data_IF_569727048837
#
_entry.id   IF_569727048837
#
_cell.length_a   1.000
_cell.length_b   1.000
_cell.length_c   1.000
_cell.angle_alpha   90.00
_cell.angle_beta   90.00
_cell.angle_gamma   90.00
#
_symmetry.space_group_name_H-M   'P 1'
#
loop_
_entity.id
_entity.type
_entity.pdbx_description
1 polymer ?
#
# COMPACT_ATOMS: atom_id res chain seq x y z
N UNK A 1 15.92 9.54 14.87
CA UNK A 1 16.51 7.92 15.43
C UNK A 1 15.40 7.62 16.76
N UNK A 2 14.89 6.49 16.58
CA UNK A 2 14.17 5.73 17.37
C UNK A 2 14.61 4.95 18.29
N UNK A 3 15.03 5.51 19.05
CA UNK A 3 15.88 4.58 20.02
C UNK A 3 15.04 3.56 20.73
N UNK A 4 13.82 3.86 21.69
CA UNK A 4 12.88 3.34 22.10
C UNK A 4 12.35 2.07 21.32
N UNK A 5 12.49 2.26 20.02
CA UNK A 5 11.86 1.15 19.24
C UNK A 5 12.94 0.23 19.38
N UNK A 6 14.09 0.52 18.93
CA UNK A 6 15.19 0.12 18.55
C UNK A 6 15.82 -0.72 19.79
N UNK A 7 15.49 -0.88 21.23
CA UNK A 7 15.19 -0.83 22.39
C UNK A 7 14.30 -2.48 22.27
N UNK A 8 13.02 -1.50 22.01
CA UNK A 8 12.20 -3.11 22.22
C UNK A 8 12.29 -4.06 20.88
N UNK A 9 12.60 -3.66 19.66
CA UNK A 9 13.20 -4.82 19.12
C UNK A 9 14.10 -5.95 19.43
N UNK A 10 15.44 -5.23 20.27
CA UNK A 10 16.26 -6.17 20.88
C UNK A 10 15.69 -7.18 22.09
N UNK A 11 14.92 -6.69 22.42
CA UNK A 11 14.24 -7.65 24.02
C UNK A 11 13.60 -8.67 23.78
N UNK A 12 12.89 -8.13 22.34
CA UNK A 12 12.22 -9.09 21.56
C UNK A 12 12.81 -10.29 20.93
N UNK A 13 14.25 -9.66 20.23
CA UNK A 13 14.98 -10.48 19.56
C UNK A 13 14.84 -10.91 18.03
N UNK A 14 13.91 -9.34 17.90
CA UNK A 14 13.61 -9.07 16.31
C UNK A 14 14.60 -8.38 15.50
N UNK A 15 14.50 -8.39 14.16
CA UNK A 15 15.23 -7.26 13.38
C UNK A 15 13.96 -6.74 12.80
N UNK A 16 13.89 -5.35 12.68
CA UNK A 16 13.19 -4.51 11.98
C UNK A 16 14.01 -4.28 10.56
N UNK A 17 13.03 -4.20 9.01
CA UNK A 17 13.40 -4.08 8.03
C UNK A 17 12.63 -3.12 7.71
N UNK A 18 13.45 -1.63 8.06
CA UNK A 18 13.31 -0.42 7.97
C UNK A 18 12.87 -0.35 5.86
N UNK A 19 13.44 -1.04 5.46
CA UNK A 19 13.24 -0.76 3.91
C UNK A 19 11.38 -1.20 3.13
N UNK A 20 10.76 -2.24 4.50
CA UNK A 20 9.75 -2.41 4.02
C UNK A 20 8.90 -1.56 4.71
N UNK A 21 9.22 -0.76 5.66
CA UNK A 21 7.81 0.31 6.23
C UNK A 21 8.19 1.72 5.20
N UNK A 22 7.20 2.34 5.70
CA UNK A 22 7.10 3.45 5.18
C UNK A 22 6.91 5.00 6.47
N UNK A 23 7.37 5.93 6.63
CA UNK A 23 7.38 6.95 7.34
C UNK A 23 6.23 7.83 6.87
N UNK A 24 5.66 8.43 7.73
CA UNK A 24 5.03 9.86 7.48
C UNK A 24 4.88 10.27 9.08
N UNK A 25 5.56 11.47 8.79
CA UNK A 25 5.12 12.72 10.02
C UNK A 25 4.03 13.76 9.49
N UNK A 26 3.24 13.80 10.65
CA UNK A 26 2.10 15.08 10.68
C UNK A 26 2.30 15.76 11.76
N UNK A 27 2.44 17.03 11.48
CA UNK A 27 2.12 17.97 12.27
C UNK A 27 1.40 19.04 11.74
N UNK A 28 0.52 19.67 12.43
CA UNK A 28 -0.50 20.95 12.78
C UNK A 28 -1.61 20.31 11.26
N UNK A 29 -1.84 18.63 11.43
CA UNK A 29 -3.02 18.57 9.81
C UNK A 29 -2.04 18.87 8.50
N UNK A 30 -0.30 19.37 9.00
CA UNK A 30 0.60 19.26 7.58
C UNK A 30 1.75 18.13 7.68
N UNK A 31 1.88 17.46 6.27
CA UNK A 31 2.67 16.67 6.19
C UNK A 31 4.05 16.96 6.28
N UNK A 32 4.61 16.33 7.61
CA UNK A 32 6.30 17.07 7.90
C UNK A 32 7.46 16.30 6.86
N UNK A 33 8.00 17.14 5.76
CA UNK A 33 8.72 15.76 5.17
C UNK A 33 10.14 16.13 5.41
N UNK A 34 10.61 17.07 6.01
CA UNK A 34 11.95 17.01 7.36
C UNK A 34 12.12 16.14 7.70
N UNK A 35 11.55 15.47 8.14
CA UNK A 35 11.13 14.47 9.58
C UNK A 35 12.06 13.30 8.55
N UNK A 36 12.91 12.74 9.21
CA UNK A 36 13.42 11.36 8.93
C UNK A 36 13.72 10.23 10.09
N UNK A 37 13.42 8.94 9.65
CA UNK A 37 13.31 8.11 10.81
C UNK A 37 14.32 6.93 10.73
N UNK A 38 15.18 7.02 11.60
CA UNK A 38 16.23 6.10 11.60
C UNK A 38 16.09 4.81 12.78
N UNK A 39 16.39 3.51 12.25
CA UNK A 39 15.78 2.05 13.02
C UNK A 39 17.61 1.19 12.72
N UNK A 40 18.07 0.83 13.33
CA UNK A 40 18.99 0.07 13.27
C UNK A 40 19.98 0.42 12.38
N UNK A 41 20.25 1.80 12.64
CA UNK A 41 20.89 2.59 11.41
C UNK A 41 20.67 2.50 10.23
N UNK A 42 19.35 1.92 9.65
CA UNK A 42 18.83 1.69 8.67
C UNK A 42 17.53 3.26 8.43
N UNK A 43 17.77 4.12 7.56
CA UNK A 43 16.51 5.45 7.64
C UNK A 43 15.60 4.34 6.61
N UNK A 44 14.10 4.65 6.94
CA UNK A 44 13.00 4.35 7.20
C UNK A 44 12.77 4.94 5.61
N UNK A 45 12.41 4.68 4.32
CA UNK A 45 11.91 5.67 3.73
C UNK A 45 10.49 6.02 3.79
N UNK A 46 10.56 7.69 3.26
CA UNK A 46 8.98 8.25 3.27
C UNK A 46 8.15 7.84 2.40
N UNK A 47 7.20 7.90 2.72
CA UNK A 47 5.84 7.93 1.77
C UNK A 47 5.68 8.70 0.66
N UNK A 48 6.21 10.20 0.55
CA UNK A 48 6.31 10.67 -0.45
C UNK A 48 7.46 10.13 -1.62
N UNK A 49 8.94 9.34 -1.12
CA UNK A 49 9.61 9.09 -2.14
C UNK A 49 9.27 7.80 -2.64
N UNK A 50 8.44 6.94 -1.75
CA UNK A 50 8.14 5.36 -2.27
C UNK A 50 6.58 4.92 -1.55
N UNK A 51 6.00 5.62 -2.26
CA UNK A 51 3.93 5.42 -2.06
C UNK A 51 4.35 3.81 -1.68
N UNK A 52 3.26 3.32 -0.83
CA UNK A 52 2.74 1.89 -1.07
C UNK A 52 1.57 1.35 -1.12
N UNK A 53 1.90 0.43 -2.08
CA UNK A 53 0.26 -0.24 -2.52
C UNK A 53 0.30 -1.54 -0.99
N UNK A 54 -0.85 -1.80 -0.37
CA UNK A 54 -1.49 -2.59 0.73
C UNK A 54 -2.90 -2.69 0.90
N UNK A 55 -3.41 -4.46 0.35
CA UNK A 55 -4.45 -4.31 0.17
C UNK A 55 -5.47 -3.76 -0.95
N UNK A 56 -4.84 -3.70 -2.31
CA UNK A 56 -5.25 -3.04 -3.27
C UNK A 56 -5.05 -1.52 -3.36
N UNK A 57 -5.30 -1.02 -1.88
CA UNK A 57 -5.40 0.28 -2.03
C UNK A 57 -3.35 1.06 -2.02
N UNK A 58 -3.83 2.06 -2.92
CA UNK A 58 -2.60 2.71 -2.66
C UNK A 58 -2.25 4.17 -1.99
N UNK A 59 -1.17 3.69 -1.15
CA UNK A 59 -1.14 5.47 -0.02
C UNK A 59 -0.38 5.85 -0.50
N UNK A 60 -0.26 7.39 -0.80
CA UNK A 60 -0.08 8.19 -0.95
C UNK A 60 0.37 9.21 0.28
N UNK A 61 1.35 10.26 0.06
CA UNK A 61 1.28 11.39 1.06
C UNK A 61 -0.06 12.20 0.91
N UNK A 62 -0.66 11.99 0.33
CA UNK A 62 -1.72 13.12 -0.02
C UNK A 62 -2.79 12.46 1.64
N UNK A 63 -3.05 11.23 1.17
CA UNK A 63 -3.89 10.56 2.21
C UNK A 63 -5.53 10.85 1.69
N UNK A 64 -5.31 11.25 0.62
CA UNK A 64 -6.83 11.74 0.35
C UNK A 64 -7.32 10.55 -0.51
N UNK A 65 -8.74 10.45 0.03
CA UNK A 65 -9.46 9.18 -0.74
C UNK A 65 -9.73 9.85 -2.30
N UNK A 66 -9.55 11.02 -2.72
CA UNK A 66 -9.99 11.73 -4.18
C UNK A 66 -9.83 11.06 -5.03
N UNK A 67 -8.10 10.15 -4.96
CA UNK A 67 -8.16 9.31 -6.54
C UNK A 67 -8.60 7.81 -6.34
N UNK A 68 -9.15 7.47 -5.20
CA UNK A 68 -9.79 6.14 -5.14
C UNK A 68 -10.98 5.45 -6.06
N UNK A 69 -11.75 6.93 -7.04
CA UNK A 69 -12.87 6.69 -7.32
C UNK A 69 -12.31 5.87 -8.90
N UNK A 70 -11.43 7.28 -8.98
CA UNK A 70 -10.45 6.65 -10.55
C UNK A 70 -10.01 5.37 -10.62
N UNK A 71 -8.93 5.12 -9.53
CA UNK A 71 -8.35 3.71 -9.19
C UNK A 71 -9.11 2.54 -9.55
N UNK A 72 -10.35 2.45 -9.04
CA UNK A 72 -11.33 1.63 -8.36
C UNK A 72 -12.01 1.10 -10.22
N UNK A 73 -12.39 2.69 -10.84
CA UNK A 73 -12.79 2.21 -12.13
C UNK A 73 -11.41 1.91 -12.95
N UNK A 74 -10.19 1.96 -13.32
CA UNK A 74 -9.06 1.53 -13.59
C UNK A 74 -8.86 0.57 -13.40
N UNK A 75 -8.91 -0.13 -12.58
CA UNK A 75 -8.69 -1.72 -12.02
C UNK A 75 -9.89 -2.46 -12.25
N UNK A 76 -11.35 -2.13 -12.40
CA UNK A 76 -12.10 -2.91 -12.95
C UNK A 76 -12.40 -2.96 -14.76
N UNK A 77 -11.79 -1.66 -15.11
CA UNK A 77 -12.02 -2.10 -17.02
C UNK A 77 -10.74 -2.74 -16.99
N UNK A 78 -9.55 -3.03 -16.30
CA UNK A 78 -8.22 -3.93 -16.62
C UNK A 78 -7.98 -5.38 -16.41
N UNK A 79 -9.17 -5.39 -15.33
CA UNK A 79 -10.24 -6.70 -14.46
C UNK A 79 -10.73 -7.17 -15.75
N UNK A 80 -11.60 -6.51 -16.05
CA UNK A 80 -12.95 -7.10 -17.26
C UNK A 80 -12.21 -7.17 -18.47
N UNK A 81 -11.63 -6.38 -19.16
CA UNK A 81 -10.64 -6.57 -20.31
C UNK A 81 -9.63 -7.93 -20.34
N UNK A 82 -9.52 -7.87 -19.13
CA UNK A 82 -8.10 -9.51 -18.74
C UNK A 82 -9.07 -10.62 -18.74
N UNK A 83 -10.34 -10.85 -18.03
CA UNK A 83 -11.78 -11.72 -18.08
C UNK A 83 -11.95 -12.06 -19.57
N UNK A 84 -12.04 -11.38 -20.37
CA UNK A 84 -12.89 -10.95 -21.28
C UNK A 84 -11.56 -11.77 -22.42
N UNK A 85 -10.29 -10.98 -22.69
CA UNK A 85 -9.45 -11.79 -23.24
C UNK A 85 -8.74 -13.38 -23.42
N UNK A 86 -8.99 -13.23 -22.06
CA UNK A 86 -8.73 -15.09 -21.36
C UNK A 86 -9.48 -16.10 -22.55
N UNK A 87 -8.74 -17.04 -22.44
CA UNK A 87 -9.22 -18.57 -23.30
C UNK A 87 -10.16 -18.86 -22.55
N UNK A 88 -10.85 -18.74 -21.28
CA UNK A 88 -11.88 -19.82 -20.87
C UNK A 88 -13.47 -19.88 -21.22
N UNK A 89 -13.89 -20.62 -21.13
CA UNK A 89 -15.70 -20.76 -21.78
C UNK A 89 -16.34 -19.49 -21.12
N UNK A 90 -17.69 -19.03 -21.14
CA UNK A 90 -17.92 -17.98 -20.33
C UNK A 90 -18.03 -18.31 -19.45
N UNK A 91 -19.01 -19.41 -19.03
CA UNK A 91 -19.39 -19.62 -17.26
C UNK A 91 -18.23 -19.79 -16.42
N UNK A 92 -17.11 -19.92 -17.15
CA UNK A 92 -15.72 -19.73 -15.99
C UNK A 92 -15.42 -18.25 -16.40
N UNK A 93 -15.66 -17.57 -17.20
CA UNK A 93 -15.49 -16.31 -17.09
C UNK A 93 -16.99 -15.39 -16.31
N UNK A 94 -17.59 -15.94 -16.25
CA UNK A 94 -18.43 -15.55 -14.86
C UNK A 94 -18.61 -15.84 -13.78
N UNK A 95 -17.54 -17.03 -13.66
CA UNK A 95 -16.81 -17.03 -12.11
C UNK A 95 -15.79 -16.21 -11.63
N UNK A 96 -14.88 -16.18 -12.99
CA UNK A 96 -13.58 -15.57 -12.47
C UNK A 96 -14.15 -13.93 -12.40
N UNK A 97 -15.31 -13.21 -12.73
CA UNK A 97 -16.16 -12.04 -12.45
C UNK A 97 -16.36 -11.78 -10.97
N UNK A 98 -16.92 -13.37 -10.65
CA UNK A 98 -17.59 -13.22 -9.25
C UNK A 98 -16.99 -13.57 -8.02
N UNK A 99 -15.98 -14.15 -8.22
CA UNK A 99 -15.07 -14.43 -6.77
C UNK A 99 -13.48 -13.89 -6.96
N UNK A 100 -13.08 -13.14 -8.55
CA UNK A 100 -11.83 -12.64 -8.00
C UNK A 100 -11.86 -11.53 -8.45
N UNK A 101 -12.89 -10.53 -9.74
CA UNK A 101 -13.14 -9.64 -9.70
C UNK A 101 -13.70 -8.88 -8.50
N UNK A 102 -15.18 -9.04 -8.74
CA UNK A 102 -16.14 -7.97 -7.11
C UNK A 102 -15.35 -7.77 -6.36
N UNK A 103 -14.70 -9.35 -5.73
CA UNK A 103 -14.19 -9.01 -4.15
C UNK A 103 -13.27 -8.49 -4.17
N UNK A 104 -12.19 -7.89 -5.24
CA UNK A 104 -11.21 -6.78 -4.76
C UNK A 104 -11.71 -5.58 -5.00
N UNK A 105 -13.04 -5.24 -5.71
CA UNK A 105 -13.56 -3.93 -5.61
C UNK A 105 -14.16 -3.21 -4.76
N UNK A 106 -14.72 -4.52 -4.14
CA UNK A 106 -15.59 -4.23 -2.65
C UNK A 106 -14.63 -4.29 -1.37
#
# INVERSE_FOLDING_TARGET
>A
MLIRFDTLMAWCRMKFKSKKSRSLSIKKGEIEETVAFTVADQQIPTINQEPVKSLGRCYDSSMKDIRRGVETVLFASEGLLAINKCGLQGEFKVWCLQFMLIPKLL
#
